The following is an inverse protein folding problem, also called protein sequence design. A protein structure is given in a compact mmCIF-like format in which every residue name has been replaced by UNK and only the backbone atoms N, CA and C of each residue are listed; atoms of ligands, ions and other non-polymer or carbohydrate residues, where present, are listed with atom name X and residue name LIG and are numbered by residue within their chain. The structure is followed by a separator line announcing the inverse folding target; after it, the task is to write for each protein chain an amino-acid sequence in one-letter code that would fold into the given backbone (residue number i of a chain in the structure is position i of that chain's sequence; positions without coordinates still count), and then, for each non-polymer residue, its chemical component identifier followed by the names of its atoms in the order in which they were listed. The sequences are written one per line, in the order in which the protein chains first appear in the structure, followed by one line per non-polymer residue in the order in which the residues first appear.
data_IF_521172419054
#
_entry.id   IF_521172419054
#
_cell.length_a   1.000
_cell.length_b   1.000
_cell.length_c   1.000
_cell.angle_alpha   90.00
_cell.angle_beta   90.00
_cell.angle_gamma   90.00
#
_symmetry.space_group_name_H-M   'P 1'
#
loop_
_entity.id
_entity.type
_entity.pdbx_description
1 polymer ?
#
# COMPACT_ATOMS: atom_id res chain seq x y z
N UNK A 1 11.88 12.27 24.31
CA UNK A 1 13.04 11.61 23.83
C UNK A 1 12.24 10.59 23.14
N UNK A 2 12.80 10.68 21.84
CA UNK A 2 12.07 9.02 20.95
C UNK A 2 12.89 8.51 20.73
N UNK A 3 12.43 7.44 22.01
CA UNK A 3 13.22 5.68 21.85
C UNK A 3 13.67 5.22 20.51
N UNK A 4 14.59 5.52 20.54
CA UNK A 4 14.97 4.82 18.73
C UNK A 4 15.26 3.72 19.09
N UNK A 5 13.88 2.34 19.37
CA UNK A 5 13.94 0.90 19.06
C UNK A 5 13.75 0.83 17.71
N UNK A 6 14.78 -0.43 17.14
CA UNK A 6 14.74 -0.08 15.98
C UNK A 6 14.35 -1.84 16.30
N UNK A 7 13.34 -2.44 15.24
CA UNK A 7 13.15 -4.21 15.56
C UNK A 7 14.02 -4.69 15.07
N UNK A 8 14.43 -5.58 15.81
CA UNK A 8 15.44 -7.25 15.69
C UNK A 8 15.14 -7.95 14.31
N UNK A 9 16.15 -8.44 14.05
CA UNK A 9 16.02 -9.02 12.50
C UNK A 9 15.64 -10.83 12.84
N UNK A 10 14.23 -10.77 11.75
CA UNK A 10 13.22 -11.85 12.36
C UNK A 10 12.09 -11.46 13.81
N UNK A 11 12.01 -10.24 13.77
CA UNK A 11 10.75 -9.26 14.98
C UNK A 11 9.56 -9.80 14.20
N UNK A 12 8.88 -10.48 15.09
CA UNK A 12 7.53 -10.86 15.13
C UNK A 12 7.16 -12.23 13.86
N UNK A 13 8.67 -12.93 13.54
CA UNK A 13 8.25 -13.96 12.40
C UNK A 13 7.32 -15.29 12.91
N UNK A 14 7.99 -15.32 14.20
CA UNK A 14 7.05 -16.81 15.23
C UNK A 14 5.75 -16.23 15.12
N UNK A 15 5.20 -14.89 15.74
CA UNK A 15 3.94 -14.73 15.77
C UNK A 15 2.83 -14.29 14.39
N UNK A 16 4.03 -13.37 13.72
CA UNK A 16 3.00 -13.60 11.81
C UNK A 16 2.65 -15.21 11.60
N UNK A 17 3.52 -16.08 11.77
CA UNK A 17 3.24 -17.42 11.39
C UNK A 17 2.07 -18.10 12.16
N UNK A 18 2.33 -17.77 13.31
CA UNK A 18 0.89 -18.34 14.40
C UNK A 18 -0.20 -17.69 13.86
N UNK A 19 -0.15 -16.16 13.59
CA UNK A 19 -1.56 -15.73 13.37
C UNK A 19 -1.88 -15.80 11.97
N UNK A 20 -1.33 -16.35 10.84
CA UNK A 20 -2.02 -16.87 9.86
C UNK A 20 -2.54 -17.98 9.87
N UNK A 21 -1.97 -19.12 10.97
CA UNK A 21 -2.69 -20.57 11.24
C UNK A 21 -3.66 -20.21 11.68
N UNK A 22 -3.60 -19.51 12.42
CA UNK A 22 -5.10 -18.38 13.19
C UNK A 22 -6.41 -17.80 11.50
N UNK A 23 -5.78 -18.00 10.32
CA UNK A 23 -7.18 -17.49 9.34
C UNK A 23 -6.44 -15.67 9.58
N UNK A 24 -5.59 -15.17 10.03
CA UNK A 24 -5.09 -13.84 9.18
C UNK A 24 -4.33 -13.86 8.48
N UNK A 25 -4.53 -14.25 7.36
CA UNK A 25 -3.58 -14.50 6.14
C UNK A 25 -3.88 -13.38 5.37
N UNK A 26 -5.17 -12.97 5.23
CA UNK A 26 -5.29 -11.07 4.72
C UNK A 26 -4.85 -10.50 4.99
N UNK A 27 -4.99 -10.05 6.46
CA UNK A 27 -4.26 -9.06 7.19
C UNK A 27 -3.35 -9.26 7.26
N UNK A 28 -2.06 -9.88 7.57
CA UNK A 28 -1.17 -10.22 7.22
C UNK A 28 -0.23 -9.30 5.94
N UNK A 29 -1.03 -10.17 4.75
CA UNK A 29 -0.44 -9.30 3.34
C UNK A 29 -1.02 -8.03 3.15
N UNK A 30 -1.72 -7.49 3.93
CA UNK A 30 -2.04 -6.09 3.62
C UNK A 30 -0.96 -5.01 4.53
N UNK A 31 -0.53 -6.26 5.84
CA UNK A 31 0.57 -5.38 6.58
C UNK A 31 1.71 -5.35 6.08
N UNK A 32 2.39 -6.36 5.42
CA UNK A 32 3.65 -6.49 4.59
C UNK A 32 3.34 -5.54 3.35
N UNK A 33 2.35 -5.18 3.10
CA UNK A 33 2.28 -4.47 1.36
C UNK A 33 2.11 -2.86 1.79
N UNK A 34 1.39 -2.37 3.13
CA UNK A 34 1.31 -1.48 3.83
C UNK A 34 3.31 -0.46 4.06
N UNK A 35 3.76 -1.92 4.36
CA UNK A 35 5.46 -1.66 5.26
C UNK A 35 6.22 -1.90 3.80
N UNK A 36 6.09 -2.15 2.43
CA UNK A 36 6.65 -2.00 1.14
C UNK A 36 6.73 -1.09 0.61
N UNK A 37 5.03 -0.29 0.48
CA UNK A 37 4.57 0.72 0.21
C UNK A 37 5.74 1.88 0.85
N UNK A 38 6.16 2.01 1.96
CA UNK A 38 5.90 2.74 2.96
C UNK A 38 7.90 3.23 2.77
N UNK A 39 8.21 2.08 2.65
CA UNK A 39 9.70 2.28 2.41
C UNK A 39 10.06 2.44 0.89
N UNK A 40 8.91 2.24 -0.60
CA UNK A 40 9.78 2.98 -1.53
C UNK A 40 8.84 4.26 -1.85
N UNK A 41 7.90 4.55 -1.02
CA UNK A 41 7.61 5.87 -0.88
C UNK A 41 8.86 7.33 -0.65
N UNK A 42 9.28 6.35 0.63
CA UNK A 42 10.34 6.94 1.33
C UNK A 42 11.65 6.72 0.69
N UNK A 43 12.18 6.21 -0.18
CA UNK A 43 12.73 5.90 -1.31
C UNK A 43 12.91 6.94 -2.41
N UNK A 44 11.35 7.38 -2.60
CA UNK A 44 11.20 8.31 -4.12
C UNK A 44 10.88 9.61 -3.29
N UNK A 45 10.79 10.11 -2.25
CA UNK A 45 10.44 11.43 -1.67
C UNK A 45 11.38 11.59 -1.26
N UNK A 46 12.34 11.19 -0.70
CA UNK A 46 13.58 11.15 -0.07
C UNK A 46 13.06 11.89 1.26
N UNK A 47 11.89 12.24 2.08
CA UNK A 47 11.43 12.46 2.91
C UNK A 47 10.60 11.73 3.84
N UNK A 48 11.00 11.35 5.05
CA UNK A 48 10.26 10.15 5.98
C UNK A 48 9.22 11.06 7.16
N UNK A 49 7.83 10.61 6.69
CA UNK A 49 6.87 11.24 7.57
C UNK A 49 5.95 10.02 8.14
N UNK A 50 5.66 10.12 9.56
CA UNK A 50 4.89 8.88 9.65
C UNK A 50 3.14 8.40 8.85
N UNK A 51 3.19 7.37 8.79
CA UNK A 51 2.51 6.58 7.90
C UNK A 51 1.29 6.15 8.64
N UNK A 52 -0.07 6.18 7.95
CA UNK A 52 -1.54 5.74 9.15
C UNK A 52 -1.48 4.54 8.74
N UNK A 53 -1.98 3.67 9.28
CA UNK A 53 -2.54 2.03 8.97
C UNK A 53 -3.70 2.41 8.61
N UNK A 54 -4.70 2.53 7.94
CA UNK A 54 -6.13 2.38 7.58
C UNK A 54 -6.50 1.15 7.03
N UNK A 55 -7.14 0.35 7.89
CA UNK A 55 -7.77 -0.81 7.76
C UNK A 55 -9.22 0.01 6.36
N UNK A 56 -9.14 -0.70 5.67
CA UNK A 56 -10.13 -0.73 4.35
C UNK A 56 -11.28 -1.93 3.84
N UNK A 57 -11.05 -2.70 4.50
CA UNK A 57 -11.80 -3.76 4.55
C UNK A 57 -11.91 -4.41 5.86
N UNK A 58 -13.31 -4.98 6.32
CA UNK A 58 -13.83 -5.79 7.43
C UNK A 58 -12.73 -6.62 7.99
N UNK A 59 -12.26 -7.40 7.24
CA UNK A 59 -11.03 -8.39 7.78
C UNK A 59 -9.68 -8.19 8.19
N UNK A 60 -9.42 -6.84 7.77
CA UNK A 60 -8.22 -6.02 8.28
C UNK A 60 -8.74 -5.12 9.20
N UNK A 61 -10.17 -4.55 9.28
CA UNK A 61 -10.45 -4.04 10.91
C UNK A 61 -10.80 -4.75 12.14
N UNK A 62 -11.09 -6.25 11.78
CA UNK A 62 -11.36 -7.46 12.74
C UNK A 62 -9.87 -7.53 13.00
N UNK A 63 -8.84 -8.14 12.28
CA UNK A 63 -7.78 -7.76 12.94
C UNK A 63 -6.79 -7.05 13.63
N UNK A 64 -7.65 -5.70 13.88
CA UNK A 64 -6.67 -4.28 14.66
C UNK A 64 -8.07 -4.16 15.26
N UNK A 65 -8.95 -5.26 15.60
CA UNK A 65 -9.37 -5.63 17.29
C UNK A 65 -8.60 -6.62 18.01
N UNK A 66 -7.81 -7.40 17.24
CA UNK A 66 -6.95 -8.15 17.65
C UNK A 66 -6.00 -8.11 18.72
N UNK A 67 -5.61 -8.45 19.70
CA UNK A 67 -4.62 -8.15 20.66
C UNK A 67 -3.36 -8.80 20.42
N UNK A 68 -3.33 -9.88 19.52
CA UNK A 68 -2.26 -10.41 18.90
C UNK A 68 -1.72 -9.72 17.93
N UNK A 69 -2.37 -9.41 16.90
CA UNK A 69 -2.49 -9.13 15.34
C UNK A 69 -1.38 -7.17 16.22
N UNK A 70 -1.95 -6.66 17.19
CA UNK A 70 -1.55 -5.74 17.82
C UNK A 70 0.10 -5.73 18.43
N UNK A 71 0.04 -7.07 18.99
CA UNK A 71 1.19 -7.57 19.86
C UNK A 71 2.66 -7.68 18.73
N UNK A 72 2.10 -8.44 17.53
CA UNK A 72 3.10 -8.55 16.43
C UNK A 72 3.15 -6.57 15.67
N UNK A 73 2.28 -5.72 15.69
CA UNK A 73 2.66 -4.24 15.40
C UNK A 73 3.38 -4.13 16.06
N UNK A 74 3.76 -3.59 16.97
CA UNK A 74 4.70 -3.29 18.37
C UNK A 74 5.92 -3.83 17.68
N UNK A 75 5.76 -5.24 17.83
CA UNK A 75 7.09 -6.23 17.65
C UNK A 75 8.06 -5.81 16.49
N UNK A 76 7.04 -5.56 15.30
CA UNK A 76 7.52 -4.65 13.66
C UNK A 76 7.71 -3.17 14.73
N UNK A 77 7.68 -2.46 15.17
CA UNK A 77 7.83 -1.32 15.22
C UNK A 77 6.86 -0.33 15.55
N UNK A 78 5.91 -0.54 15.01
CA UNK A 78 4.67 0.49 14.42
C UNK A 78 3.89 0.89 16.39
N UNK A 79 3.49 2.06 15.95
CA UNK A 79 2.93 3.06 17.32
C UNK A 79 1.66 2.98 17.38
N UNK A 80 0.91 2.74 18.57
CA UNK A 80 -0.31 2.08 18.19
C UNK A 80 -0.78 4.20 18.57
N UNK A 81 -2.41 4.30 18.46
CA UNK A 81 -2.72 5.19 18.49
C UNK A 81 -2.24 6.04 19.81
N UNK A 82 -1.97 7.51 19.88
CA UNK A 82 -1.66 8.16 20.81
C UNK A 82 -2.29 8.67 21.71
N UNK A 83 -3.57 8.51 22.00
CA UNK A 83 -4.88 8.63 22.47
C UNK A 83 -6.45 8.99 22.12
N UNK A 84 -7.24 9.43 22.44
CA UNK A 84 -8.43 9.95 21.79
C UNK A 84 -8.40 10.28 20.55
N UNK A 85 -7.10 11.26 20.27
CA UNK A 85 -6.96 12.02 19.43
C UNK A 85 -6.12 11.29 18.24
N UNK A 86 -6.16 10.01 18.12
CA UNK A 86 -5.21 9.45 17.44
C UNK A 86 -6.46 8.00 16.97
N UNK A 87 -6.95 7.62 15.52
CA UNK A 87 -7.70 6.14 15.67
C UNK A 87 -6.93 5.39 15.24
N UNK A 88 -5.68 5.76 14.27
CA UNK A 88 -5.09 5.07 13.84
C UNK A 88 -3.38 4.77 13.94
N UNK A 89 -3.07 3.36 13.92
CA UNK A 89 -1.62 2.86 14.50
C UNK A 89 -0.92 3.49 12.87
N UNK A 90 0.59 3.45 13.29
CA UNK A 90 0.98 4.41 12.20
C UNK A 90 2.73 4.06 12.14
N UNK A 91 2.97 3.50 10.90
CA UNK A 91 4.21 3.62 10.60
C UNK A 91 5.16 4.65 11.22
N UNK A 92 6.06 4.88 12.07
CA UNK A 92 6.96 5.63 12.56
C UNK A 92 7.60 6.55 11.32
N UNK A 93 8.23 7.44 11.47
CA UNK A 93 9.30 8.21 10.30
C UNK A 93 10.28 7.77 10.44
N UNK A 94 10.94 7.51 11.84
CA UNK A 94 12.46 7.00 12.72
C UNK A 94 12.61 5.77 11.43
N UNK A 95 11.76 4.50 11.09
CA UNK A 95 11.62 3.58 10.63
C UNK A 95 12.39 3.76 9.33
N UNK A 96 13.59 3.26 8.64
CA UNK A 96 14.21 3.33 7.44
C UNK A 96 14.06 2.49 6.45
N UNK A 97 13.72 3.00 5.35
CA UNK A 97 12.87 1.89 4.03
C UNK A 97 13.40 0.16 4.28
N UNK A 98 15.34 0.21 4.49
CA UNK A 98 15.49 -1.11 4.72
C UNK A 98 15.23 -2.05 5.98
N UNK A 99 14.60 -0.87 7.18
CA UNK A 99 13.62 -1.66 8.43
C UNK A 99 12.63 -2.28 8.32
N UNK A 100 11.74 -0.98 7.17
CA UNK A 100 10.65 -1.68 6.98
C UNK A 100 10.61 -2.78 5.53
N UNK A 101 11.42 -3.00 4.84
CA UNK A 101 11.46 -4.06 4.12
C UNK A 101 11.83 -5.43 4.78
N UNK A 102 12.66 -5.37 5.70
CA UNK A 102 13.23 -6.56 6.76
C UNK A 102 11.55 -6.69 7.94
N UNK A 103 10.93 -5.92 8.02
CA UNK A 103 9.38 -5.65 9.02
C UNK A 103 8.48 -6.83 7.95
N UNK A 104 8.39 -6.19 6.63
CA UNK A 104 7.74 -7.13 6.06
C UNK A 104 7.54 -8.13 5.45
N UNK A 105 9.18 -8.72 5.49
CA UNK A 105 10.15 -9.84 4.92
C UNK A 105 9.65 -11.34 5.95
N UNK A 106 9.93 -10.35 7.26
CA UNK A 106 9.30 -11.38 8.52
C UNK A 106 8.17 -11.58 8.58
N UNK A 107 7.08 -10.70 7.84
CA UNK A 107 5.69 -11.36 7.55
C UNK A 107 5.29 -12.16 6.83
N UNK A 108 5.99 -12.12 5.59
CA UNK A 108 6.00 -13.26 4.25
C UNK A 108 6.72 -14.42 4.27
N UNK A 109 7.74 -14.85 5.31
CA UNK A 109 8.22 -16.07 5.69
C UNK A 109 6.98 -16.89 6.37
N UNK A 110 6.42 -17.09 5.93
CA UNK A 110 5.36 -18.26 5.85
C UNK A 110 5.32 -19.74 5.31
N UNK A 111 6.94 -20.19 5.56
CA UNK A 111 6.89 -21.54 5.26
C UNK A 111 6.39 -22.23 4.42
N UNK A 112 7.51 -23.42 4.11
CA UNK A 112 8.76 -23.59 3.77
C UNK A 112 9.71 -22.99 2.90
N UNK A 113 11.14 -22.89 3.04
CA UNK A 113 12.34 -22.41 2.29
C UNK A 113 11.88 -22.66 0.76
N UNK A 114 12.42 -21.72 -0.49
CA UNK A 114 12.21 -21.87 -1.88
C UNK A 114 12.68 -23.18 -2.99
N UNK A 115 12.35 -24.39 -2.31
CA UNK A 115 12.72 -25.74 -3.17
C UNK A 115 11.12 -25.92 -3.86
N UNK A 116 10.78 -24.65 -4.32
CA UNK A 116 9.94 -24.63 -5.79
C UNK A 116 10.72 -24.44 -6.90
N UNK A 117 12.05 -24.54 -7.16
CA UNK A 117 11.99 -24.82 -8.75
C UNK A 117 12.43 -26.24 -9.11
N UNK A 118 10.96 -26.88 -9.86
CA UNK A 118 11.30 -27.47 -10.90
C UNK A 118 11.62 -25.98 -12.44
N UNK A 119 13.13 -25.81 -12.18
CA UNK A 119 13.31 -25.93 -13.45
C UNK A 119 13.90 -27.22 -14.00
N UNK A 120 12.71 -27.41 -14.55
CA UNK A 120 12.67 -28.83 -15.30
C UNK A 120 11.25 -29.26 -16.13
N UNK A 121 10.70 -27.90 -17.11
CA UNK A 121 9.40 -28.54 -17.64
C UNK A 121 8.78 -27.26 -18.84
N UNK A 122 9.67 -26.71 -18.80
CA UNK A 122 9.87 -25.74 -20.24
C UNK A 122 10.31 -26.25 -21.61
N UNK A 123 9.37 -27.52 -21.96
CA UNK A 123 9.71 -27.88 -22.81
C UNK A 123 8.63 -26.89 -23.60
N UNK A 124 8.79 -26.00 -24.78
CA UNK A 124 7.72 -25.63 -25.17
C UNK A 124 6.72 -26.62 -26.13
N UNK A 125 6.00 -26.55 -26.15
CA UNK A 125 5.21 -27.11 -27.17
C UNK A 125 5.65 -26.92 -28.70
N UNK A 126 5.89 -28.03 -29.17
CA UNK A 126 6.59 -27.69 -30.50
C UNK A 126 5.35 -27.17 -31.42
N UNK A 127 5.05 -26.15 -31.77
CA UNK A 127 3.84 -25.99 -32.48
C UNK A 127 4.04 -27.07 -34.08
N UNK A 128 2.71 -27.70 -34.82
CA UNK A 128 2.65 -28.54 -35.65
C UNK A 128 3.28 -27.55 -37.28
N UNK A 129 4.53 -28.13 -37.41
CA UNK A 129 4.61 -27.10 -38.90
C UNK A 129 3.59 -27.35 -39.56
N UNK A 130 2.83 -26.38 -40.32
CA UNK A 130 2.34 -26.18 -41.17
C UNK A 130 2.98 -25.61 -42.63
N UNK A 131 3.09 -26.20 -43.61
CA UNK A 131 3.61 -25.46 -44.52
C UNK A 131 3.23 -24.72 -45.30
N UNK A 132 3.79 -23.52 -45.63
CA UNK A 132 3.09 -22.38 -46.59
C UNK A 132 3.10 -23.01 -47.83
N UNK A 133 2.02 -22.40 -48.82
CA UNK A 133 2.85 -21.80 -50.06
C UNK A 133 1.49 -20.57 -50.22
N UNK A 134 2.30 -19.02 -50.52
CA UNK A 134 2.17 -18.42 -51.49
C UNK A 134 0.69 -17.85 -51.66
N UNK A 135 0.21 -16.43 -51.51
CA UNK A 135 0.05 -15.76 -53.10
C UNK A 135 -0.50 -14.49 -52.42
N UNK A 136 0.32 -13.45 -53.04
CA UNK A 136 -0.11 -12.22 -53.40
C UNK A 136 -1.18 -10.97 -52.48
N UNK A 137 -0.34 -10.09 -52.55
CA UNK A 137 -1.04 -8.22 -52.64
C UNK A 137 -2.22 -7.71 -52.72
N UNK A 138 -2.85 -6.69 -52.40
CA UNK A 138 -1.60 -5.04 -52.33
C UNK A 138 -1.97 -4.73 -50.72
N UNK A 139 -1.21 -3.41 -50.49
CA UNK A 139 -1.68 -2.10 -50.30
C UNK A 139 -3.03 -1.72 -50.56
N UNK A 140 -3.83 -1.16 -49.45
CA UNK A 140 -4.52 -0.01 -49.49
C UNK A 140 -4.76 0.82 -48.46
N UNK A 141 -3.93 1.67 -48.52
CA UNK A 141 -4.32 3.31 -47.11
C UNK A 141 -4.93 3.78 -47.14
N UNK A 142 -6.54 3.66 -46.12
CA UNK A 142 -7.39 4.44 -46.42
C UNK A 142 -8.12 4.20 -45.17
N UNK A 143 -7.42 4.78 -44.07
CA UNK A 143 -8.67 4.77 -42.64
C UNK A 143 -9.16 6.57 -42.88
N UNK A 144 -9.83 7.07 -43.53
CA UNK A 144 -10.69 8.14 -42.79
C UNK A 144 -11.81 8.10 -42.41
N UNK A 145 -11.98 8.82 -41.28
CA UNK A 145 -13.53 8.50 -40.45
C UNK A 145 -13.44 9.60 -39.57
N UNK A 146 -13.89 10.14 -39.61
CA UNK A 146 -13.96 11.47 -38.92
C UNK A 146 -14.54 11.59 -37.93
N UNK A 147 -14.79 13.02 -36.58
CA UNK A 147 -15.20 13.64 -36.37
C UNK A 147 -14.82 14.17 -35.05
N UNK A 148 -14.35 15.34 -34.83
CA UNK A 148 -13.84 16.35 -33.39
C UNK A 148 -15.01 17.25 -33.76
N UNK A 149 -16.35 17.00 -32.18
CA UNK A 149 -17.55 17.90 -31.97
C UNK A 149 -16.72 18.55 -30.84
N UNK A 150 -16.06 20.22 -30.97
CA UNK A 150 -15.75 20.99 -29.81
C UNK A 150 -16.85 20.67 -28.98
N UNK A 151 -16.24 20.61 -27.39
CA UNK A 151 -17.18 20.64 -26.59
C UNK A 151 -16.94 22.44 -26.16
N UNK A 152 -17.92 22.91 -25.74
CA UNK A 152 -17.67 23.99 -25.23
C UNK A 152 -16.78 24.06 -24.21
N UNK A 153 -16.21 24.79 -23.54
CA UNK A 153 -15.68 25.71 -22.45
C UNK A 153 -16.44 26.18 -21.66
N UNK A 154 -16.99 25.41 -20.06
CA UNK A 154 -17.31 26.57 -19.11
C UNK A 154 -16.94 27.52 -18.67
N UNK A 155 -16.64 28.81 -18.93
CA UNK A 155 -15.67 29.68 -18.13
C UNK A 155 -15.82 29.58 -16.88
N UNK A 156 -14.72 30.39 -16.30
CA UNK A 156 -14.40 30.06 -14.47
C UNK A 156 -15.32 30.81 -13.47
N UNK A 157 -15.98 29.81 -13.04
CA UNK A 157 -16.89 30.80 -12.01
C UNK A 157 -16.11 31.66 -11.25
N UNK A 158 -16.78 32.52 -10.83
CA UNK A 158 -16.31 33.82 -10.11
C UNK A 158 -15.97 33.60 -8.80
N UNK A 159 -14.95 34.17 -8.19
CA UNK A 159 -14.61 34.25 -6.72
C UNK A 159 -15.16 33.90 -6.35
N UNK A 160 -15.47 33.20 -4.96
CA UNK A 160 -16.01 32.49 -4.13
C UNK A 160 -16.17 33.60 -3.11
N UNK A 161 -17.35 33.96 -2.52
CA UNK A 161 -18.10 34.79 -1.32
C UNK A 161 -16.79 35.24 -0.59
N UNK A 162 -16.22 36.36 0.15
CA UNK A 162 -15.91 36.80 1.25
C UNK A 162 -16.70 37.12 2.16
N UNK A 163 -17.74 35.91 2.78
CA UNK A 163 -17.77 36.32 4.50
C UNK A 163 -17.29 36.40 5.63
N UNK A 164 -16.56 37.55 5.63
CA UNK A 164 -16.19 38.18 6.68
C UNK A 164 -17.35 37.31 8.06
N UNK A 165 -17.03 36.90 8.62
CA UNK A 165 -17.43 36.52 10.10
C UNK A 165 -17.19 37.62 11.28
N UNK A 166 -17.06 38.86 10.97
CA UNK A 166 -17.16 39.43 12.22
C UNK A 166 -17.95 38.90 13.62
N UNK A 167 -16.77 38.26 14.45
CA UNK A 167 -17.85 38.13 15.77
C UNK A 167 -17.32 39.30 16.33
N UNK A 168 -19.08 39.59 16.72
CA UNK A 168 -18.90 40.60 17.81
C UNK A 168 -18.56 40.20 19.48
N UNK A 169 -17.61 40.51 20.19
CA UNK A 169 -17.74 40.25 21.40
C UNK A 169 -18.14 41.21 22.28
N UNK A 170 -19.34 40.98 22.83
CA UNK A 170 -20.08 41.41 23.64
C UNK A 170 -19.82 40.81 24.77
N UNK A 171 -19.54 41.89 26.13
CA UNK A 171 -19.76 42.70 27.22
C UNK A 171 -18.69 41.68 28.19
N UNK A 172 -18.19 42.32 28.75
CA UNK A 172 -17.58 42.95 30.16
C UNK A 172 -17.06 43.95 30.45
N UNK A 173 -17.98 44.75 31.32
CA UNK A 173 -17.93 45.47 32.17
C UNK A 173 -18.95 45.34 33.45
N UNK A 174 -18.76 45.25 34.65
CA UNK A 174 -18.90 46.16 35.80
C UNK A 174 -20.19 45.94 36.54
#
# INVERSE_FOLDING_TARGET
MEENWAPEEGAGQGLAQHLHQEGLAGPLRWLENCLRRAAEDREEDGVSHPVPLVPLTEENEDAMENRRFHTLLRQLGLRPPANEQESFWRIPAALTPRQLRRAAASIAHHGPDPSASPQDALEPPRCPQDPAPAEQLPADLGSDSESEDPVPVPSPMQSGTKRHRELDSEDEDG
#
